data_IF_531202522873
#
_entry.id   IF_531202522873
#
_cell.length_a   1.000
_cell.length_b   1.000
_cell.length_c   1.000
_cell.angle_alpha   90.00
_cell.angle_beta   90.00
_cell.angle_gamma   90.00
#
_symmetry.space_group_name_H-M   'P 1'
#
loop_
_entity.id
_entity.type
_entity.pdbx_description
1 polymer ?
#
# COMPACT_ATOMS: atom_id res chain seq x y z
N UNK A 1 25.85 8.19 16.82
CA UNK A 1 25.89 7.78 15.49
C UNK A 1 24.82 6.41 15.26
N UNK A 2 23.67 6.34 14.76
CA UNK A 2 22.96 4.94 14.45
C UNK A 2 23.35 4.59 13.30
N UNK A 3 23.95 3.39 13.80
CA UNK A 3 23.91 2.53 12.75
C UNK A 3 23.44 2.36 11.51
N UNK A 4 23.48 2.93 10.32
CA UNK A 4 22.84 2.47 9.07
C UNK A 4 22.90 1.22 8.96
N UNK A 5 22.35 0.11 9.27
CA UNK A 5 22.08 -1.03 8.98
C UNK A 5 21.28 -1.27 7.39
N UNK A 6 22.03 -1.16 6.52
CA UNK A 6 21.72 -1.64 5.50
C UNK A 6 20.58 -3.08 5.03
N UNK A 7 19.44 -2.73 4.92
CA UNK A 7 18.61 -3.85 4.71
C UNK A 7 18.23 -3.21 2.98
N UNK A 8 19.39 -3.95 2.47
CA UNK A 8 18.81 -3.98 0.98
C UNK A 8 18.36 -4.86 0.30
N UNK A 9 17.38 -5.25 0.59
CA UNK A 9 16.94 -6.34 -0.27
C UNK A 9 16.47 -5.63 -1.37
N UNK A 10 16.63 -6.38 -3.14
CA UNK A 10 16.38 -5.94 -4.15
C UNK A 10 15.06 -5.63 -4.23
N UNK A 11 14.53 -4.76 -4.38
CA UNK A 11 12.90 -4.41 -4.82
C UNK A 11 13.42 -4.15 -6.60
N UNK A 12 12.59 -5.33 -7.15
CA UNK A 12 12.57 -5.55 -8.75
C UNK A 12 11.73 -4.68 -9.26
N UNK A 13 10.55 -4.45 -8.30
CA UNK A 13 9.33 -4.02 -9.26
C UNK A 13 9.30 -2.20 -8.99
N UNK A 14 9.12 -1.79 -10.09
CA UNK A 14 8.43 -0.62 -9.99
C UNK A 14 7.06 -0.11 -9.77
N UNK A 15 6.44 -0.23 -8.79
CA UNK A 15 4.95 0.46 -8.55
C UNK A 15 4.93 2.08 -9.10
N UNK A 16 3.88 2.67 -9.83
CA UNK A 16 3.44 3.87 -10.31
C UNK A 16 2.29 4.19 -9.54
N UNK A 17 1.94 5.00 -9.31
CA UNK A 17 0.65 5.73 -8.67
C UNK A 17 0.20 7.28 -9.63
N UNK A 18 -0.92 6.79 -10.39
CA UNK A 18 -1.67 7.93 -11.10
C UNK A 18 -1.61 9.02 -10.52
N UNK A 19 -1.13 10.23 -11.11
CA UNK A 19 -1.50 11.25 -10.44
C UNK A 19 -2.79 11.85 -10.79
N UNK A 20 -2.88 11.86 -12.35
CA UNK A 20 -4.00 12.57 -12.56
C UNK A 20 -5.65 12.52 -12.43
N UNK A 21 -6.36 12.72 -11.95
CA UNK A 21 -7.62 11.96 -11.52
C UNK A 21 -8.98 13.01 -12.36
N UNK A 22 -9.18 12.35 -13.26
CA UNK A 22 -10.12 12.17 -14.12
C UNK A 22 -11.54 11.25 -13.95
N UNK A 23 -12.12 10.82 -14.31
CA UNK A 23 -12.87 9.40 -14.73
C UNK A 23 -11.98 8.32 -15.18
N UNK A 24 -13.04 7.18 -14.65
CA UNK A 24 -12.04 6.04 -15.03
C UNK A 24 -11.56 5.64 -15.93
N UNK A 25 -12.81 6.11 -17.12
CA UNK A 25 -12.87 5.37 -18.53
C UNK A 25 -11.38 6.62 -19.18
N UNK A 26 -11.29 7.69 -18.94
CA UNK A 26 -9.98 8.70 -18.90
C UNK A 26 -8.44 8.18 -19.03
N UNK A 27 -8.94 8.07 -17.36
CA UNK A 27 -7.67 7.63 -17.24
C UNK A 27 -6.92 6.62 -17.59
N UNK A 28 -7.99 5.36 -17.56
CA UNK A 28 -7.73 4.09 -17.85
C UNK A 28 -7.46 4.32 -20.02
N UNK A 29 -7.56 5.14 -20.31
CA UNK A 29 -6.82 5.58 -21.36
C UNK A 29 -5.82 6.13 -21.29
N UNK A 30 -5.41 7.11 -20.88
CA UNK A 30 -4.75 7.94 -20.39
C UNK A 30 -3.05 7.21 -20.14
N UNK A 31 -3.63 6.37 -19.12
CA UNK A 31 -2.28 5.57 -18.79
C UNK A 31 -1.78 4.17 -19.60
N UNK A 32 -2.67 3.64 -20.18
CA UNK A 32 -2.70 2.69 -21.67
C UNK A 32 -1.35 3.23 -22.36
N UNK A 33 -1.99 4.26 -22.68
CA UNK A 33 -1.35 4.98 -23.70
C UNK A 33 0.47 5.65 -23.37
N UNK A 34 0.29 6.25 -22.36
CA UNK A 34 1.84 6.23 -21.36
C UNK A 34 2.40 5.36 -21.07
N UNK A 35 1.99 3.89 -20.88
CA UNK A 35 2.91 2.94 -20.99
C UNK A 35 3.21 2.15 -21.78
N UNK A 36 2.17 2.20 -23.25
CA UNK A 36 2.56 2.06 -24.94
C UNK A 36 3.93 3.04 -24.73
N UNK A 37 3.88 4.17 -24.78
CA UNK A 37 5.01 5.26 -25.16
C UNK A 37 6.40 5.07 -24.19
N UNK A 38 6.17 4.54 -22.89
CA UNK A 38 7.32 3.97 -22.72
C UNK A 38 7.89 2.56 -23.19
N UNK A 39 7.27 1.93 -23.25
CA UNK A 39 7.70 0.74 -23.64
C UNK A 39 8.69 1.08 -24.87
N UNK A 40 7.79 1.84 -26.15
CA UNK A 40 8.51 2.48 -27.66
C UNK A 40 10.31 2.66 -26.92
N UNK A 41 9.85 3.85 -25.83
CA UNK A 41 11.24 4.46 -25.27
C UNK A 41 12.24 3.16 -24.91
N UNK A 42 11.82 2.49 -24.09
CA UNK A 42 12.77 1.13 -23.76
C UNK A 42 13.27 0.40 -24.98
N UNK A 43 11.88 -0.01 -25.96
CA UNK A 43 12.38 -0.49 -27.02
C UNK A 43 13.65 -0.25 -27.76
N UNK A 44 13.76 1.21 -28.07
CA UNK A 44 14.31 1.98 -28.63
C UNK A 44 16.23 2.14 -28.52
N UNK A 45 16.37 2.65 -29.38
CA UNK A 45 17.82 3.08 -28.98
C UNK A 45 18.28 4.13 -28.24
N UNK A 46 18.52 3.85 -26.84
CA UNK A 46 20.01 2.95 -26.79
C UNK A 46 19.76 1.88 -26.01
N UNK A 47 18.77 1.96 -25.61
CA UNK A 47 18.38 0.90 -24.59
C UNK A 47 17.87 -0.69 -25.26
N UNK A 48 17.32 -0.36 -25.78
CA UNK A 48 17.23 -2.02 -26.59
C UNK A 48 16.67 -2.96 -25.80
N UNK A 49 15.65 -2.89 -25.02
CA UNK A 49 15.14 -4.04 -24.08
C UNK A 49 14.13 -4.79 -24.74
N UNK A 50 13.61 -6.12 -24.49
CA UNK A 50 12.89 -6.86 -24.70
C UNK A 50 11.44 -6.51 -23.47
N UNK A 51 10.37 -5.72 -23.92
CA UNK A 51 9.28 -5.01 -23.83
C UNK A 51 7.91 -5.62 -23.46
N UNK A 52 6.61 -6.65 -22.64
CA UNK A 52 6.23 -7.03 -22.92
C UNK A 52 4.88 -6.31 -21.93
N UNK A 53 4.08 -5.88 -22.66
CA UNK A 53 2.66 -5.41 -22.23
C UNK A 53 1.69 -6.49 -21.58
N UNK A 54 1.12 -5.81 -20.62
CA UNK A 54 -0.07 -6.78 -20.15
C UNK A 54 -1.49 -5.99 -19.58
N UNK A 55 -2.25 -6.48 -19.81
CA UNK A 55 -3.44 -5.61 -19.44
C UNK A 55 -4.02 -5.73 -17.83
N UNK A 56 -4.78 -5.40 -17.25
CA UNK A 56 -5.41 -5.96 -15.73
C UNK A 56 -7.01 -6.19 -16.19
N UNK A 57 -7.23 -7.23 -15.52
CA UNK A 57 -8.92 -7.24 -15.55
C UNK A 57 -9.88 -5.92 -16.07
N UNK A 58 -10.50 -5.76 -16.50
CA UNK A 58 -11.57 -4.53 -17.24
C UNK A 58 -10.51 -3.57 -17.28
N UNK A 59 -9.70 -3.52 -16.99
CA UNK A 59 -8.20 -2.26 -18.38
C UNK A 59 -7.77 -2.78 -19.38
N UNK A 60 -7.24 -0.92 -19.14
CA UNK A 60 -6.23 -1.54 -20.64
C UNK A 60 -4.81 -1.93 -19.91
N UNK A 61 -3.43 -1.66 -20.94
CA UNK A 61 -2.89 -2.11 -20.23
C UNK A 61 -2.10 -1.20 -19.46
N UNK A 62 -1.57 -2.05 -18.25
CA UNK A 62 -1.70 -1.62 -16.56
C UNK A 62 -0.12 -1.88 -16.29
N UNK A 63 0.95 -3.04 -16.79
CA UNK A 63 2.08 -3.55 -16.82
C UNK A 63 2.80 -3.26 -17.89
N UNK A 64 3.97 -2.94 -17.56
CA UNK A 64 4.77 -3.45 -18.47
C UNK A 64 6.11 -4.17 -18.20
N UNK A 65 6.89 -5.01 -18.51
CA UNK A 65 7.50 -5.86 -17.74
C UNK A 65 8.78 -5.76 -19.04
N UNK A 66 10.35 -5.09 -18.28
CA UNK A 66 11.18 -4.65 -19.21
C UNK A 66 12.29 -5.74 -18.79
N UNK A 67 13.25 -6.31 -19.70
CA UNK A 67 14.09 -7.62 -20.01
C UNK A 67 15.43 -7.03 -20.57
N UNK A 68 16.99 -7.69 -20.20
CA UNK A 68 17.97 -8.15 -20.67
C UNK A 68 18.49 -9.36 -20.30
N UNK A 69 18.48 -10.38 -20.83
CA UNK A 69 19.40 -11.53 -20.26
C UNK A 69 18.08 -12.30 -19.50
N UNK A 70 19.27 -12.21 -18.47
CA UNK A 70 18.54 -12.67 -16.89
C UNK A 70 17.84 -11.52 -16.26
N UNK A 71 18.09 -10.49 -16.71
CA UNK A 71 17.56 -9.24 -15.85
C UNK A 71 15.91 -8.81 -15.78
N UNK A 72 15.46 -8.55 -15.30
CA UNK A 72 13.95 -8.51 -15.72
C UNK A 72 13.29 -7.72 -14.61
N UNK A 73 12.66 -6.37 -15.08
CA UNK A 73 11.76 -5.76 -13.55
C UNK A 73 10.65 -5.35 -14.61
N UNK A 74 9.48 -5.32 -13.62
CA UNK A 74 8.46 -5.07 -13.68
C UNK A 74 8.12 -3.59 -13.21
N UNK A 75 7.14 -3.05 -14.58
CA UNK A 75 6.58 -1.80 -13.79
C UNK A 75 4.86 -1.73 -14.31
N UNK A 76 4.26 -1.31 -13.11
CA UNK A 76 2.90 -1.60 -12.82
C UNK A 76 1.96 -0.57 -11.98
N UNK A 77 1.07 -0.01 -12.34
CA UNK A 77 -0.12 1.53 -11.76
C UNK A 77 -1.10 0.14 -11.32
N UNK A 78 -1.84 0.67 -10.32
CA UNK A 78 -3.19 0.16 -10.02
C UNK A 78 -4.17 1.30 -10.35
N UNK A 79 -4.81 0.77 -11.70
CA UNK A 79 -5.97 1.52 -12.42
C UNK A 79 -6.91 1.74 -11.19
N UNK A 80 -6.90 1.76 -10.27
CA UNK A 80 -8.33 1.20 -8.80
C UNK A 80 -7.65 2.51 -7.56
N UNK A 81 -6.42 2.72 -7.13
CA UNK A 81 -5.76 3.74 -6.50
C UNK A 81 -5.00 4.83 -7.15
N UNK A 82 -5.68 5.33 -7.65
CA UNK A 82 -5.77 6.97 -8.33
C UNK A 82 -5.63 7.84 -7.45
N UNK A 83 -4.51 9.07 -7.74
CA UNK A 83 -4.36 10.53 -7.01
C UNK A 83 -3.72 9.87 -5.47
N UNK A 84 -3.57 10.98 -4.87
CA UNK A 84 -2.48 10.77 -3.51
C UNK A 84 -3.52 11.63 -2.09
N UNK A 85 -3.37 11.29 -0.89
CA UNK A 85 -3.76 12.05 0.03
C UNK A 85 -2.80 13.05 0.13
N UNK A 86 -1.73 13.18 -0.17
CA UNK A 86 -0.63 14.34 0.32
C UNK A 86 -0.16 14.65 -0.92
N UNK A 87 0.62 15.51 -1.37
CA UNK A 87 1.66 15.75 -3.04
C UNK A 87 2.68 15.05 -2.51
N UNK A 88 2.84 14.59 -4.06
CA UNK A 88 3.80 13.89 -4.65
C UNK A 88 5.20 14.75 -3.96
N UNK A 89 6.59 14.17 -3.97
CA UNK A 89 7.76 14.95 -3.47
C UNK A 89 8.55 14.64 -4.80
N UNK A 90 9.58 15.68 -4.93
CA UNK A 90 10.78 14.83 -5.72
C UNK A 90 11.72 14.25 -4.37
N UNK A 91 12.30 13.47 -5.05
CA UNK A 91 13.42 12.65 -4.46
C UNK A 91 14.88 12.57 -5.64
N UNK A 92 16.26 13.10 -4.71
CA UNK A 92 17.40 12.23 -5.87
C UNK A 92 17.34 11.24 -5.56
N UNK A 93 18.03 10.46 -6.51
CA UNK A 93 19.64 9.23 -5.75
C UNK A 93 20.13 9.74 -4.43
N UNK A 94 20.43 8.50 -3.64
CA UNK A 94 21.14 8.41 -3.21
C UNK A 94 22.48 8.21 -3.43
N UNK A 95 23.73 9.13 -2.48
CA UNK A 95 24.84 9.57 -3.17
C UNK A 95 25.72 8.03 -3.87
N UNK A 96 25.12 6.72 -3.34
CA UNK A 96 26.28 5.89 -3.74
C UNK A 96 25.06 5.24 -5.21
N UNK A 97 24.30 5.87 -5.29
CA UNK A 97 23.38 5.08 -6.67
C UNK A 97 23.68 6.21 -7.83
N UNK A 98 24.14 7.72 -7.21
CA UNK A 98 24.48 8.41 -8.15
C UNK A 98 25.85 8.39 -8.55
N UNK A 99 27.21 7.82 -7.73
CA UNK A 99 28.63 7.66 -8.30
C UNK A 99 28.29 6.68 -8.90
N UNK A 100 27.27 5.24 -8.85
CA UNK A 100 27.23 4.73 -10.54
C UNK A 100 26.87 4.68 -11.06
N UNK A 101 25.74 5.37 -11.09
CA UNK A 101 24.76 5.01 -12.29
C UNK A 101 24.37 6.36 -12.78
N UNK A 102 24.60 7.69 -12.04
CA UNK A 102 24.68 8.79 -12.43
C UNK A 102 23.32 9.54 -11.51
N UNK A 103 23.10 10.90 -11.53
CA UNK A 103 22.59 11.46 -11.20
C UNK A 103 20.77 11.38 -11.76
N UNK A 104 19.85 11.44 -11.06
CA UNK A 104 17.93 11.25 -11.53
C UNK A 104 17.47 11.96 -10.30
N UNK A 105 16.61 11.97 -10.52
CA UNK A 105 15.74 12.44 -9.85
C UNK A 105 14.12 12.24 -10.36
N UNK A 106 13.49 11.77 -9.49
CA UNK A 106 11.43 11.32 -9.72
C UNK A 106 11.15 11.79 -8.79
N UNK A 107 9.42 12.09 -9.31
CA UNK A 107 8.21 12.24 -8.50
C UNK A 107 8.19 10.84 -7.29
N UNK A 108 8.17 11.21 -6.04
CA UNK A 108 7.59 9.96 -5.15
C UNK A 108 6.63 10.23 -4.57
N UNK A 109 5.82 9.49 -4.01
CA UNK A 109 4.48 9.21 -2.85
C UNK A 109 5.35 10.22 -1.65
N UNK A 110 4.43 11.02 -0.99
CA UNK A 110 4.67 11.57 0.66
C UNK A 110 4.94 9.93 1.38
N UNK A 111 6.10 10.22 2.46
CA UNK A 111 6.14 9.24 3.12
C UNK A 111 4.95 8.79 3.56
N UNK A 112 3.51 9.56 4.00
CA UNK A 112 2.50 8.78 4.76
C UNK A 112 1.83 7.92 3.66
N UNK A 113 1.48 8.65 2.47
CA UNK A 113 1.00 7.70 1.56
C UNK A 113 1.54 6.46 1.14
N UNK A 114 2.94 6.66 1.22
CA UNK A 114 3.44 4.84 0.78
C UNK A 114 3.57 4.15 1.97
N UNK A 115 3.58 4.50 2.92
CA UNK A 115 3.59 3.47 4.07
C UNK A 115 2.23 3.43 4.86
N UNK A 116 1.12 4.49 4.51
CA UNK A 116 -0.29 3.69 4.81
C UNK A 116 -0.39 2.73 3.53
N UNK A 117 -0.07 2.60 2.29
CA UNK A 117 0.00 1.26 1.39
C UNK A 117 0.43 0.35 2.18
N UNK A 118 1.66 0.54 2.42
CA UNK A 118 2.10 -0.66 2.84
C UNK A 118 1.72 -1.54 4.46
N UNK A 119 1.69 -0.80 4.98
CA UNK A 119 0.45 -0.62 6.43
C UNK A 119 -0.65 -1.55 5.81
N UNK A 120 -1.63 -0.80 4.54
CA UNK A 120 -3.07 -1.35 4.53
C UNK A 120 -2.74 -3.10 3.68
N UNK A 121 -1.65 -3.41 2.91
CA UNK A 121 -1.02 -4.56 2.46
C UNK A 121 -0.62 -5.29 3.46
N UNK A 122 0.32 -4.84 4.44
CA UNK A 122 0.45 -6.07 5.26
C UNK A 122 -0.56 -6.17 6.24
N UNK A 123 -1.57 -5.73 6.81
CA UNK A 123 -2.70 -5.93 7.46
C UNK A 123 -4.40 -6.34 6.94
N UNK A 124 -3.97 -6.03 5.82
CA UNK A 124 -4.87 -6.97 4.39
C UNK A 124 -4.31 -8.38 3.83
N UNK A 125 -3.54 -8.70 3.85
CA UNK A 125 -3.23 -10.33 3.24
C UNK A 125 -1.98 -11.06 4.04
N UNK A 126 -1.35 -10.40 5.22
CA UNK A 126 -0.53 -10.55 6.24
C UNK A 126 0.88 -11.34 5.49
N UNK A 127 1.26 -11.02 4.68
CA UNK A 127 2.23 -11.33 3.37
C UNK A 127 3.70 -11.19 4.13
N UNK A 128 4.72 -11.94 3.95
CA UNK A 128 5.69 -12.18 5.22
C UNK A 128 6.89 -10.60 4.49
N UNK A 129 7.02 -10.40 3.31
CA UNK A 129 7.51 -9.46 2.88
C UNK A 129 6.83 -7.81 3.19
N UNK A 130 5.33 -7.73 3.11
CA UNK A 130 5.11 -6.55 4.02
C UNK A 130 5.24 -6.50 5.31
N UNK A 131 5.33 -7.42 6.23
CA UNK A 131 4.84 -7.64 7.49
C UNK A 131 6.95 -7.16 7.84
N UNK A 132 7.93 -7.88 7.09
CA UNK A 132 9.09 -7.20 7.15
C UNK A 132 9.09 -5.39 7.03
N UNK A 133 8.78 -5.11 5.47
CA UNK A 133 8.88 -4.05 5.28
C UNK A 133 7.89 -2.87 6.39
N UNK A 134 6.81 -3.45 7.40
CA UNK A 134 6.55 -2.72 8.13
C UNK A 134 7.63 -2.87 9.59
N UNK A 135 8.23 -3.47 9.41
CA UNK A 135 8.96 -3.61 10.71
C UNK A 135 9.83 -2.45 11.15
N UNK A 136 10.60 -1.77 9.49
CA UNK A 136 11.63 -1.03 9.72
C UNK A 136 10.28 0.41 9.96
N UNK A 137 9.37 0.48 9.51
CA UNK A 137 8.57 1.38 9.58
C UNK A 137 8.23 1.82 11.31
N UNK A 138 8.09 0.56 11.70
CA UNK A 138 7.70 0.97 13.39
C UNK A 138 8.71 1.46 14.47
N UNK A 139 9.88 1.46 13.42
CA UNK A 139 11.25 2.04 14.30
C UNK A 139 11.51 3.45 13.50
N UNK A 140 10.59 4.01 12.61
CA UNK A 140 11.19 5.07 12.05
C UNK A 140 9.79 6.41 12.95
N UNK A 141 10.75 7.42 12.95
CA UNK A 141 9.90 8.84 13.56
C UNK A 141 8.53 9.32 13.75
N UNK A 142 8.75 8.70 11.84
CA UNK A 142 7.48 9.36 10.86
C UNK A 142 6.12 8.28 11.10
N UNK A 143 6.62 7.43 11.98
CA UNK A 143 5.29 6.45 12.82
C UNK A 143 4.57 7.25 13.13
N UNK A 144 3.51 8.44 12.55
CA UNK A 144 2.85 9.52 13.28
C UNK A 144 1.68 9.08 13.47
N UNK A 145 0.86 10.51 13.86
CA UNK A 145 -0.46 10.72 13.85
C UNK A 145 -0.91 10.93 11.95
N UNK A 146 -0.09 11.54 11.73
CA UNK A 146 -0.06 11.86 10.42
C UNK A 146 -0.37 10.50 9.32
N UNK A 147 0.60 9.53 9.45
CA UNK A 147 0.08 7.87 8.85
C UNK A 147 -0.70 7.65 9.50
N UNK A 148 -1.01 7.75 10.27
CA UNK A 148 -2.34 6.74 10.89
C UNK A 148 -3.32 7.28 10.22
N UNK A 149 -3.70 8.55 10.33
CA UNK A 149 -4.92 9.04 9.70
C UNK A 149 -4.71 8.90 8.20
N UNK A 150 -3.46 9.09 7.33
CA UNK A 150 -3.01 8.37 5.77
C UNK A 150 -3.43 6.77 5.61
N UNK A 151 -3.47 6.04 6.46
CA UNK A 151 -3.53 4.70 6.85
C UNK A 151 -5.57 4.51 6.93
N UNK A 152 -5.99 5.57 7.58
CA UNK A 152 -7.48 5.47 7.62
C UNK A 152 -7.74 5.12 6.23
N UNK A 153 -7.48 6.24 5.50
CA UNK A 153 -7.59 6.51 4.08
C UNK A 153 -7.32 5.17 3.01
N UNK A 154 -6.11 4.77 3.10
CA UNK A 154 -5.98 3.59 2.53
C UNK A 154 -6.37 1.89 2.83
N UNK A 155 -7.28 2.48 4.01
CA UNK A 155 -7.46 1.23 4.69
C UNK A 155 -9.35 1.56 4.42
N UNK A 156 -9.82 2.47 3.78
CA UNK A 156 -11.18 2.36 3.56
C UNK A 156 -10.78 1.65 1.78
N UNK A 157 -9.85 2.44 1.49
CA UNK A 157 -9.99 1.79 -0.29
C UNK A 157 -9.69 0.23 -0.21
N UNK A 158 -9.55 -0.61 0.84
CA UNK A 158 -8.76 -1.79 0.76
C UNK A 158 -10.39 -2.57 -0.10
N UNK A 159 -10.44 -3.93 -0.53
CA UNK A 159 -11.30 -4.40 -0.75
C UNK A 159 -12.06 -5.04 0.55
N UNK A 160 -11.34 -5.22 2.08
CA UNK A 160 -11.69 -5.99 2.62
C UNK A 160 -12.11 -5.01 3.59
N UNK A 161 -12.93 -5.20 4.82
CA UNK A 161 -14.10 -4.30 5.76
C UNK A 161 -12.49 -4.09 6.64
N UNK A 162 -13.04 -3.13 7.42
CA UNK A 162 -12.41 -2.42 8.24
C UNK A 162 -11.86 -3.57 9.48
N UNK A 163 -12.90 -4.31 10.04
CA UNK A 163 -12.67 -5.00 11.28
C UNK A 163 -11.70 -6.33 10.44
N UNK A 164 -12.03 -6.81 9.62
CA UNK A 164 -10.80 -7.66 9.84
C UNK A 164 -9.53 -7.39 9.18
N UNK A 165 -9.10 -6.23 9.03
CA UNK A 165 -8.33 -5.93 8.90
C UNK A 165 -7.01 -4.65 10.35
N UNK A 166 -8.22 -4.56 11.00
CA UNK A 166 -7.82 -3.90 12.42
C UNK A 166 -7.59 -5.03 13.52
N UNK A 167 -7.76 -6.48 13.29
CA UNK A 167 -7.42 -7.58 14.07
C UNK A 167 -7.32 -8.70 12.99
N UNK A 168 -6.00 -8.70 12.17
CA UNK A 168 -5.66 -9.91 11.15
C UNK A 168 -4.98 -10.94 12.09
N UNK A 169 -5.62 -12.27 11.50
CA UNK A 169 -4.35 -13.45 12.10
C UNK A 169 -3.60 -13.92 11.78
N UNK A 170 -2.81 -14.20 12.30
CA UNK A 170 -1.60 -14.96 11.37
C UNK A 170 -1.93 -16.12 10.82
N UNK A 171 -1.88 -15.81 9.90
CA UNK A 171 -1.81 -17.33 9.02
C UNK A 171 -1.46 -18.64 9.59
N UNK A 172 -2.19 -19.92 8.98
CA UNK A 172 -2.09 -21.11 10.04
C UNK A 172 -0.45 -21.28 9.45
N UNK A 173 -0.22 -21.51 8.37
CA UNK A 173 1.11 -21.96 7.41
C UNK A 173 2.07 -21.06 6.98
N UNK A 174 2.10 -19.96 8.32
CA UNK A 174 2.70 -18.76 8.26
C UNK A 174 4.24 -19.25 8.03
N UNK A 175 4.48 -19.99 9.11
CA UNK A 175 6.08 -20.53 9.18
C UNK A 175 6.66 -21.82 7.58
N UNK A 176 5.68 -22.27 7.23
CA UNK A 176 5.79 -23.06 5.94
C UNK A 176 6.15 -22.25 5.07
N UNK A 177 5.17 -21.00 4.70
CA UNK A 177 5.31 -20.31 3.53
C UNK A 177 6.65 -19.14 3.94
N UNK A 178 7.04 -18.95 4.84
CA UNK A 178 8.24 -18.34 5.93
C UNK A 178 9.60 -19.26 5.21
N UNK A 179 9.63 -20.70 5.36
CA UNK A 179 10.90 -21.91 4.84
C UNK A 179 11.04 -21.56 3.81
N UNK A 180 9.75 -21.74 2.68
CA UNK A 180 9.30 -22.13 1.16
C UNK A 180 9.84 -20.54 0.20
N UNK A 181 8.78 -19.74 0.70
CA UNK A 181 9.42 -18.62 0.14
C UNK A 181 9.87 -17.42 0.50
N UNK A 182 10.22 -17.24 1.58
CA UNK A 182 11.51 -15.37 2.10
C UNK A 182 12.50 -16.03 2.56
N UNK A 183 12.74 -17.51 3.28
CA UNK A 183 14.01 -17.87 3.72
C UNK A 183 15.14 -17.37 2.80
N UNK A 184 16.12 -16.70 3.12
CA UNK A 184 17.55 -15.90 2.26
C UNK A 184 16.96 -15.00 1.07
N UNK A 185 15.97 -14.59 1.23
CA UNK A 185 15.23 -13.31 0.57
C UNK A 185 16.36 -11.83 0.93
N UNK A 186 16.32 -11.97 2.08
CA UNK A 186 16.65 -10.71 2.82
C UNK A 186 18.68 -10.39 2.94
N UNK A 187 18.98 -9.48 2.88
CA UNK A 187 20.46 -9.56 3.19
C UNK A 187 21.34 -9.93 4.73
N UNK A 188 20.26 -10.14 5.39
CA UNK A 188 20.94 -10.56 6.61
C UNK A 188 20.21 -11.19 6.89
N UNK A 189 19.71 -12.83 7.32
CA UNK A 189 19.29 -13.69 7.43
C UNK A 189 18.34 -13.25 8.74
N UNK A 190 17.17 -13.51 8.62
CA UNK A 190 16.06 -13.56 9.39
C UNK A 190 15.54 -14.62 9.94
N UNK A 191 14.74 -15.24 11.29
CA UNK A 191 13.88 -16.28 11.74
C UNK A 191 12.67 -15.89 11.51
N UNK A 192 11.71 -16.77 11.62
CA UNK A 192 10.30 -16.37 11.16
C UNK A 192 9.93 -15.93 12.56
N UNK A 193 10.57 -15.97 13.97
CA UNK A 193 10.22 -15.35 15.41
C UNK A 193 10.30 -13.58 15.04
N UNK A 194 11.06 -13.35 14.23
CA UNK A 194 10.76 -11.93 13.87
C UNK A 194 9.87 -11.07 13.45
N UNK A 195 9.30 -12.56 12.16
CA UNK A 195 8.42 -11.16 11.33
C UNK A 195 6.98 -11.38 12.49
N UNK A 196 7.13 -12.79 13.54
CA UNK A 196 5.83 -12.73 14.35
C UNK A 196 5.71 -11.75 15.22
N UNK A 197 7.12 -11.43 15.84
CA UNK A 197 7.06 -10.12 16.87
C UNK A 197 6.88 -9.10 16.14
N UNK A 198 7.58 -8.80 14.43
CA UNK A 198 7.10 -7.57 13.93
C UNK A 198 5.28 -7.38 13.83
N UNK A 199 4.38 -8.86 14.02
CA UNK A 199 3.23 -8.72 13.92
C UNK A 199 1.95 -8.30 15.19
N UNK A 200 2.93 -8.71 16.13
CA UNK A 200 2.73 -8.57 17.59
C UNK A 200 2.37 -6.75 17.54
N UNK A 201 4.20 -6.08 17.37
CA UNK A 201 4.24 -4.63 17.59
C UNK A 201 3.13 -4.06 16.87
N UNK A 202 3.30 -4.77 15.55
CA UNK A 202 2.05 -3.42 14.27
C UNK A 202 0.86 -3.63 15.32
N UNK A 203 0.73 -4.69 15.14
CA UNK A 203 -1.39 -4.63 16.13
C UNK A 203 -1.09 -4.13 17.32
N UNK A 204 -0.21 -3.89 18.58
CA UNK A 204 0.04 -3.26 19.44
C UNK A 204 -0.08 -1.57 19.01
N UNK A 205 0.94 -1.34 17.86
CA UNK A 205 0.89 0.08 17.62
C UNK A 205 -0.56 0.63 16.97
N UNK A 206 -1.48 -0.53 16.36
CA UNK A 206 -2.58 -0.36 15.95
C UNK A 206 -3.66 -0.31 17.22
N UNK A 207 -3.37 -0.53 17.76
CA UNK A 207 -4.31 -0.60 19.29
C UNK A 207 -3.61 0.90 19.66
N UNK A 208 -2.35 1.30 19.46
CA UNK A 208 -2.28 2.96 20.39
C UNK A 208 -2.53 4.11 19.77
N UNK A 209 -2.60 3.87 18.45
CA UNK A 209 -2.93 4.88 17.44
C UNK A 209 -4.61 5.31 17.39
N UNK A 210 -5.56 3.96 17.14
CA UNK A 210 -6.47 4.17 17.15
C UNK A 210 -7.08 4.77 18.18
N UNK A 211 -8.26 5.85 18.25
CA UNK A 211 -8.69 7.00 18.88
C UNK A 211 -10.22 7.34 18.92
N UNK A 212 -10.74 7.90 19.35
CA UNK A 212 -12.17 7.84 19.34
C UNK A 212 -12.48 8.96 17.96
N UNK A 213 -12.14 9.53 17.62
CA UNK A 213 -11.90 10.40 16.33
C UNK A 213 -11.42 9.27 15.22
N UNK A 214 -11.08 8.60 15.10
CA UNK A 214 -10.68 6.59 14.25
C UNK A 214 -11.81 6.10 14.35
N UNK A 215 -12.24 5.98 15.40
CA UNK A 215 -13.35 5.06 15.80
C UNK A 215 -14.98 5.57 14.91
N UNK A 216 -15.24 6.52 15.20
CA UNK A 216 -16.15 7.34 14.86
C UNK A 216 -15.93 7.65 12.93
N UNK A 217 -15.25 8.03 12.98
CA UNK A 217 -14.72 7.74 11.04
C UNK A 217 -14.71 6.34 10.96
N UNK A 218 -14.47 5.53 11.05
CA UNK A 218 -14.72 4.04 10.72
C UNK A 218 -16.06 3.65 10.62
N UNK A 219 -16.63 3.73 11.74
CA UNK A 219 -18.41 4.14 11.99
C UNK A 219 -19.05 4.78 10.72
N UNK A 220 -18.24 6.21 10.38
CA UNK A 220 -19.16 6.85 9.19
C UNK A 220 -18.97 6.04 7.64
N UNK A 221 -17.77 5.32 7.47
CA UNK A 221 -17.71 5.16 6.66
C UNK A 221 -18.72 3.50 6.29
N UNK A 222 -18.42 2.63 7.38
CA UNK A 222 -19.60 1.69 7.08
C UNK A 222 -21.11 1.87 7.26
N UNK A 223 -21.55 3.11 8.20
CA UNK A 223 -23.19 3.51 7.77
C UNK A 223 -23.15 4.53 6.56
N UNK A 224 -21.96 4.51 5.51
CA UNK A 224 -22.13 5.47 3.97
C UNK A 224 -22.34 6.66 4.31
N UNK A 225 -21.81 7.30 5.40
CA UNK A 225 -21.77 8.84 5.55
C UNK A 225 -20.44 9.24 6.02
N UNK A 226 -19.67 8.91 4.95
CA UNK A 226 -18.56 9.26 5.32
C UNK A 226 -18.03 10.31 5.66
N UNK A 227 -17.22 10.58 7.25
CA UNK A 227 -17.00 12.13 7.20
C UNK A 227 -15.48 12.21 7.66
N UNK A 228 -15.10 12.18 6.35
CA UNK A 228 -13.46 12.46 6.78
C UNK A 228 -12.29 13.46 7.04
N UNK A 229 -13.60 14.82 8.02
CA UNK A 229 -12.66 15.83 8.60
C UNK A 229 -12.63 15.42 10.31
N UNK A 230 -12.86 14.27 10.49
CA UNK A 230 -12.59 13.27 11.95
C UNK A 230 -11.65 13.09 11.76
N UNK A 231 -11.07 13.17 10.96
CA UNK A 231 -9.39 12.82 10.68
C UNK A 231 -8.46 13.41 9.94
N UNK A 232 -9.15 14.92 9.87
CA UNK A 232 -8.61 16.15 9.28
C UNK A 232 -8.41 15.74 7.54
N UNK A 233 -8.52 14.98 7.25
CA UNK A 233 -8.43 14.76 5.14
C UNK A 233 -9.59 14.95 4.66
N UNK A 234 -10.18 15.76 4.94
CA UNK A 234 -11.76 15.91 4.05
C UNK A 234 -11.41 16.21 2.10
N UNK A 235 -10.42 16.37 1.90
CA UNK A 235 -9.94 16.16 0.54
C UNK A 235 -9.64 14.80 0.06
N UNK A 236 -9.45 14.23 1.22
CA UNK A 236 -9.73 12.29 0.84
C UNK A 236 -10.80 11.81 0.25
N UNK A 237 -11.82 12.64 0.55
CA UNK A 237 -13.58 11.96 -0.02
C UNK A 237 -13.25 11.94 -1.16
N UNK A 238 -13.19 12.36 -2.02
CA UNK A 238 -12.88 12.52 -3.65
C UNK A 238 -11.53 11.89 -4.33
N UNK A 239 -11.04 10.87 -3.13
CA UNK A 239 -9.92 10.09 -4.22
C UNK A 239 -10.99 8.74 -4.93
N UNK A 240 -10.59 8.28 -6.30
CA UNK A 240 -10.97 7.13 -7.03
C UNK A 240 -12.05 6.00 -6.26
N UNK A 241 -10.66 5.66 -5.40
CA UNK A 241 -10.53 4.46 -5.12
C UNK A 241 -11.63 4.79 -3.42
N UNK A 242 -11.73 5.51 -2.51
CA UNK A 242 -12.58 5.80 -1.81
C UNK A 242 -14.23 6.02 -2.36
N UNK A 243 -14.02 6.44 -3.95
CA UNK A 243 -15.55 7.16 -3.94
C UNK A 243 -16.62 5.23 -4.92
N UNK A 244 -14.98 4.76 -5.27
CA UNK A 244 -15.07 3.42 -5.43
C UNK A 244 -15.89 2.89 -4.56
N UNK A 245 -14.86 2.77 -3.37
CA UNK A 245 -15.56 1.90 -1.79
C UNK A 245 -16.74 2.00 -1.93
N UNK A 246 -17.11 3.43 -1.47
CA UNK A 246 -18.62 4.38 -0.89
C UNK A 246 -19.91 3.51 -1.89
N UNK A 247 -19.25 3.03 -3.07
CA UNK A 247 -20.28 2.73 -4.26
C UNK A 247 -20.60 1.23 -3.99
N UNK A 248 -19.64 0.37 -3.37
CA UNK A 248 -19.79 -1.19 -3.29
C UNK A 248 -20.08 -0.97 -1.91
N UNK A 249 -19.96 -0.68 -1.05
CA UNK A 249 -21.03 -0.33 -0.03
C UNK A 249 -22.20 -0.05 -0.01
N UNK A 250 -22.56 0.71 -0.91
CA UNK A 250 -24.11 1.21 -1.33
C UNK A 250 -24.62 -0.24 -1.84
N UNK A 251 -23.92 -0.78 -2.60
CA UNK A 251 -24.75 -2.17 -2.91
C UNK A 251 -24.72 -3.55 -2.21
N UNK A 252 -24.31 -3.44 -0.76
CA UNK A 252 -24.47 -4.45 -0.20
C UNK A 252 -25.86 -4.77 0.55
N UNK A 253 -25.79 -5.86 0.61
CA UNK A 253 -27.43 -6.45 1.24
C UNK A 253 -27.47 -5.88 3.05
N UNK A 254 -28.29 -5.47 3.57
CA UNK A 254 -28.78 -4.70 4.31
C UNK A 254 -28.48 -6.04 5.65
N UNK A 255 -28.39 -7.21 5.26
CA UNK A 255 -28.00 -8.61 5.94
C UNK A 255 -26.37 -8.59 6.51
N UNK A 256 -25.36 -8.40 5.09
CA UNK A 256 -24.51 -8.09 5.05
C UNK A 256 -23.46 -6.64 5.71
N UNK A 257 -24.81 -6.01 5.12
CA UNK A 257 -24.10 -4.30 6.36
C UNK A 257 -24.57 -4.43 7.59
N UNK A 258 -25.27 -4.76 8.92
CA UNK A 258 -25.57 -5.47 9.76
C UNK A 258 -24.67 -5.81 10.09
N UNK A 259 -24.10 -7.33 9.40
CA UNK A 259 -23.14 -8.53 10.13
C UNK A 259 -21.78 -7.13 9.99
N UNK A 260 -21.24 -6.92 8.91
CA UNK A 260 -19.68 -5.97 8.88
C UNK A 260 -20.10 -4.90 10.07
N UNK A 261 -21.54 -4.35 10.42
CA UNK A 261 -20.82 -3.21 11.42
C UNK A 261 -21.02 -3.80 12.73
N UNK A 262 -22.04 -5.22 12.97
CA UNK A 262 -21.36 -5.94 14.16
C UNK A 262 -20.30 -6.38 14.45
N UNK A 263 -19.21 -6.50 13.69
CA UNK A 263 -18.21 -7.04 13.40
C UNK A 263 -17.72 -5.97 13.95
N UNK A 264 -17.04 -4.89 13.08
CA UNK A 264 -16.52 -3.99 13.48
C UNK A 264 -16.79 -3.12 15.06
N UNK A 265 -17.84 -2.75 15.28
CA UNK A 265 -17.96 -2.71 16.87
C UNK A 265 -17.45 -3.57 17.67
N UNK A 266 -17.94 -4.74 17.74
CA UNK A 266 -17.16 -5.85 18.46
C UNK A 266 -15.41 -5.90 18.28
N UNK A 267 -14.72 -5.56 17.32
CA UNK A 267 -13.14 -5.24 17.37
C UNK A 267 -13.23 -4.46 17.28
N UNK A 268 -13.73 -3.04 17.64
CA UNK A 268 -13.00 -1.94 18.05
C UNK A 268 -13.40 -1.54 19.51
N UNK A 269 -14.57 -2.52 20.39
CA UNK A 269 -14.60 -2.79 21.71
C UNK A 269 -13.59 -3.32 22.05
N UNK A 270 -13.39 -4.43 21.61
CA UNK A 270 -12.05 -5.57 21.69
C UNK A 270 -10.80 -4.69 22.49
N UNK A 271 -10.55 -4.00 21.18
CA UNK A 271 -9.26 -2.94 20.62
C UNK A 271 -9.69 -2.29 22.11
N UNK A 272 -10.34 -1.58 22.23
CA UNK A 272 -10.02 -0.68 23.49
C UNK A 272 -10.56 -0.80 24.51
N UNK A 273 -10.87 -2.03 24.98
CA UNK A 273 -11.01 -2.33 26.23
C UNK A 273 -9.46 -3.15 26.63
N UNK A 274 -8.74 -3.58 25.72
CA UNK A 274 -7.30 -4.11 25.81
C UNK A 274 -6.29 -3.03 25.91
N UNK A 275 -6.64 -1.45 25.85
CA UNK A 275 -5.70 -0.85 26.97
C UNK A 275 -5.93 -0.62 27.88
#
# INVERSE_FOLDING_TARGET
MPSSQGFDELSVDIDLAWLPVHDYAEDAKLFAEALVRLADVLRARPLQLQVQLSAGEGAGVTRLVASRGRARVQIETTPVMRGTVHPARNMVVRPRIEEAFGFASVQVLDFADLYAGKLAAALSRQHLRDLFDVGLLLEDERADQVLWRTFLVYMTCSPKPAWEMLAPRVPADFAATFDAHFKGMTAEPIEVEVLLDIHERLLARVVDWLDEPSCAFLRSIEDQQPEFDLIGLPHAANLPAVLRKLHNLAQRTDVKRAADRTLLEETLARIVGAR
#
